data_IF_827492879347
#
_entry.id   IF_827492879347
#
_cell.length_a   1.000
_cell.length_b   1.000
_cell.length_c   1.000
_cell.angle_alpha   90.00
_cell.angle_beta   90.00
_cell.angle_gamma   90.00
#
_symmetry.space_group_name_H-M   'P 1'
#
loop_
_entity.id
_entity.type
_entity.pdbx_description
1 polymer ?
#
# COMPACT_ATOMS: atom_id res chain seq x y z
N UNK A 1 -19.88 25.82 -16.82
CA UNK A 1 -19.18 24.76 -16.10
C UNK A 1 -18.60 25.32 -15.29
N UNK A 2 -18.33 24.74 -13.50
CA UNK A 2 -17.92 25.10 -12.58
C UNK A 2 -16.41 24.80 -12.46
N UNK A 3 -15.42 25.29 -11.85
CA UNK A 3 -14.41 25.26 -11.26
C UNK A 3 -14.37 24.04 -10.20
N UNK A 4 -15.55 23.46 -9.35
CA UNK A 4 -15.56 22.70 -8.51
C UNK A 4 -16.40 21.49 -9.32
N UNK A 5 -16.89 21.39 -10.59
CA UNK A 5 -17.68 20.44 -11.24
C UNK A 5 -16.62 20.13 -12.37
N UNK A 6 -15.74 21.06 -12.70
CA UNK A 6 -14.71 20.44 -13.50
C UNK A 6 -13.59 19.47 -12.81
N UNK A 7 -13.25 19.72 -11.41
CA UNK A 7 -12.33 19.21 -10.95
C UNK A 7 -12.63 17.72 -10.48
N UNK A 8 -14.36 17.69 -9.97
CA UNK A 8 -14.70 16.56 -9.81
C UNK A 8 -14.76 15.49 -11.22
N UNK A 9 -14.97 15.96 -12.57
CA UNK A 9 -14.68 15.90 -13.51
C UNK A 9 -13.54 14.61 -14.35
N UNK A 10 -12.38 15.82 -13.65
CA UNK A 10 -11.07 15.54 -13.71
C UNK A 10 -10.69 13.85 -13.01
N UNK A 11 -10.98 14.42 -11.62
CA UNK A 11 -10.80 13.17 -10.32
C UNK A 11 -11.21 12.04 -11.01
N UNK A 12 -12.41 11.74 -11.48
CA UNK A 12 -12.94 10.64 -11.89
C UNK A 12 -13.08 10.07 -13.20
N UNK A 13 -12.47 10.66 -14.01
CA UNK A 13 -11.49 10.44 -14.97
C UNK A 13 -10.81 9.07 -15.23
N UNK A 14 -11.23 7.65 -16.04
CA UNK A 14 -10.66 6.53 -16.39
C UNK A 14 -9.03 6.59 -16.17
N UNK A 15 -8.50 6.34 -15.91
CA UNK A 15 -6.40 6.18 -16.00
C UNK A 15 -6.02 6.32 -17.06
N UNK A 16 -6.96 5.90 -18.11
CA UNK A 16 -6.43 5.21 -19.15
C UNK A 16 -6.87 6.79 -20.19
N UNK A 17 -7.71 7.49 -19.96
CA UNK A 17 -8.39 8.28 -20.44
C UNK A 17 -6.81 9.87 -21.13
N UNK A 18 -7.19 10.21 -22.55
CA UNK A 18 -6.16 11.38 -23.09
C UNK A 18 -6.01 12.13 -21.99
N UNK A 19 -6.55 12.75 -21.04
CA UNK A 19 -6.40 13.93 -20.37
C UNK A 19 -5.37 13.24 -19.35
N UNK A 20 -6.05 11.93 -18.80
CA UNK A 20 -5.18 11.48 -17.98
C UNK A 20 -3.58 11.23 -18.00
N UNK A 21 -3.61 11.15 -19.19
CA UNK A 21 -2.09 10.94 -20.07
C UNK A 21 -1.26 12.25 -19.88
N UNK A 22 -2.33 13.12 -20.89
CA UNK A 22 -1.79 14.49 -21.02
C UNK A 22 -1.16 15.11 -19.32
N UNK A 23 -1.97 14.58 -18.50
CA UNK A 23 -1.59 15.53 -17.35
C UNK A 23 -0.50 14.79 -16.71
N UNK A 24 -0.47 13.17 -17.05
CA UNK A 24 0.50 12.80 -16.63
C UNK A 24 2.16 13.06 -17.09
N UNK A 25 1.85 13.34 -18.47
CA UNK A 25 3.20 13.77 -19.46
C UNK A 25 3.25 15.18 -18.90
N UNK A 26 2.58 15.83 -18.43
CA UNK A 26 3.00 17.29 -18.27
C UNK A 26 3.70 17.89 -16.70
N UNK A 27 3.82 16.39 -16.04
CA UNK A 27 4.97 16.21 -14.73
C UNK A 27 6.57 16.43 -15.22
N UNK A 28 6.99 17.12 -14.59
CA UNK A 28 7.98 17.86 -14.18
C UNK A 28 9.29 16.26 -14.05
N UNK A 29 10.24 16.26 -14.31
CA UNK A 29 11.31 15.09 -13.54
C UNK A 29 11.44 15.36 -12.53
N UNK A 30 11.17 15.91 -11.18
CA UNK A 30 11.73 15.87 -10.22
C UNK A 30 10.30 15.53 -9.80
N UNK A 31 8.64 16.07 -9.84
CA UNK A 31 7.82 15.68 -9.57
C UNK A 31 7.53 14.11 -9.99
N UNK A 32 8.21 13.77 -10.58
CA UNK A 32 7.99 12.30 -10.99
C UNK A 32 9.25 11.08 -10.18
N UNK A 33 10.39 11.47 -9.48
CA UNK A 33 10.95 10.87 -9.10
C UNK A 33 10.59 11.17 -7.42
N UNK A 34 9.62 12.43 -7.10
CA UNK A 34 9.11 12.44 -5.88
C UNK A 34 7.94 11.49 -5.50
N UNK A 35 7.27 11.38 -6.89
CA UNK A 35 6.22 10.54 -6.66
C UNK A 35 6.46 9.14 -6.99
N UNK A 36 7.82 8.75 -7.27
CA UNK A 36 8.42 7.17 -7.49
C UNK A 36 8.54 6.85 -5.80
N UNK A 37 9.23 8.00 -5.10
CA UNK A 37 9.79 7.50 -3.43
C UNK A 37 8.26 7.56 -2.94
N UNK A 38 7.70 8.93 -2.70
CA UNK A 38 6.29 9.04 -2.14
C UNK A 38 4.75 8.50 -2.61
N UNK A 39 5.03 7.87 -3.47
CA UNK A 39 3.89 7.40 -4.18
C UNK A 39 3.43 6.53 -2.79
N UNK A 40 2.03 6.57 -2.62
CA UNK A 40 1.13 5.99 -2.36
C UNK A 40 0.31 5.14 -3.19
N UNK A 41 0.60 4.06 -4.05
CA UNK A 41 -0.22 3.41 -5.52
C UNK A 41 -1.18 2.91 -4.92
N UNK A 42 -1.67 2.60 -3.67
CA UNK A 42 -2.52 2.02 -2.48
C UNK A 42 -3.70 3.08 -3.00
N UNK A 43 -3.69 4.00 -3.03
CA UNK A 43 -4.23 5.38 -3.19
C UNK A 43 -4.88 5.40 -4.10
N UNK A 44 -3.89 5.41 -5.32
CA UNK A 44 -3.98 6.12 -6.80
C UNK A 44 -5.45 4.71 -7.15
N UNK A 45 -6.10 5.30 -8.32
CA UNK A 45 -7.27 4.45 -9.31
C UNK A 45 -6.03 3.78 -10.15
N UNK A 46 -5.82 2.41 -9.52
CA UNK A 46 -5.43 1.38 -10.82
C UNK A 46 -5.89 1.67 -11.80
N UNK A 47 -5.77 1.61 -13.09
CA UNK A 47 -5.80 1.08 -14.41
C UNK A 47 -5.65 -0.46 -14.17
N UNK A 48 -6.26 -1.20 -15.46
CA UNK A 48 -6.18 -2.94 -15.52
C UNK A 48 -4.58 -2.97 -15.64
N UNK A 49 -4.01 -2.18 -16.53
CA UNK A 49 -1.96 -2.49 -16.42
C UNK A 49 -1.86 -2.28 -15.34
N UNK A 50 -2.09 -1.58 -14.64
CA UNK A 50 -1.47 -1.45 -13.25
C UNK A 50 -2.05 -2.50 -12.50
N UNK A 51 -3.52 -3.02 -12.58
CA UNK A 51 -3.58 -4.48 -11.83
C UNK A 51 -2.84 -5.10 -12.17
N UNK A 52 -2.21 -5.45 -13.74
CA UNK A 52 -1.64 -6.54 -14.20
C UNK A 52 -0.12 -6.49 -14.01
N UNK A 53 0.52 -5.68 -14.40
CA UNK A 53 2.14 -5.33 -13.80
C UNK A 53 1.97 -5.81 -12.04
N UNK A 54 1.10 -4.91 -11.14
CA UNK A 54 1.31 -5.71 -9.59
C UNK A 54 0.75 -6.98 -9.70
N UNK A 55 0.33 -7.57 -10.53
CA UNK A 55 0.11 -9.14 -10.34
C UNK A 55 1.58 -10.15 -11.05
N UNK A 56 2.20 -9.19 -11.66
CA UNK A 56 3.75 -9.40 -12.12
C UNK A 56 4.45 -9.50 -10.77
N UNK A 57 4.81 -8.06 -10.64
CA UNK A 57 5.36 -7.88 -9.40
C UNK A 57 5.01 -9.03 -8.22
N UNK A 58 4.10 -9.05 -7.72
CA UNK A 58 4.02 -10.25 -6.96
C UNK A 58 4.42 -11.80 -6.98
N UNK A 59 4.12 -11.87 -8.07
CA UNK A 59 4.83 -13.23 -8.82
C UNK A 59 6.67 -13.02 -8.84
N UNK A 60 7.00 -12.41 -9.02
CA UNK A 60 8.43 -12.03 -9.53
C UNK A 60 8.63 -12.00 -7.71
N UNK A 61 8.07 -11.12 -6.99
CA UNK A 61 8.68 -11.21 -5.63
C UNK A 61 8.56 -12.77 -4.68
N UNK A 62 7.14 -13.31 -5.11
CA UNK A 62 7.20 -14.79 -4.64
C UNK A 62 8.46 -15.59 -5.16
N UNK A 63 8.76 -15.51 -6.64
CA UNK A 63 9.98 -16.24 -7.13
C UNK A 63 11.31 -16.14 -6.46
N UNK A 64 11.40 -14.93 -5.85
CA UNK A 64 12.76 -14.33 -5.41
C UNK A 64 12.85 -14.90 -4.22
N UNK A 65 11.98 -14.96 -3.36
CA UNK A 65 11.17 -15.94 -2.09
C UNK A 65 11.59 -17.19 -2.22
N UNK A 66 11.18 -17.83 -2.89
CA UNK A 66 11.75 -18.79 -3.30
C UNK A 66 13.12 -19.51 -3.40
N UNK A 67 13.45 -18.72 -4.46
CA UNK A 67 14.67 -19.12 -4.34
C UNK A 67 16.01 -18.72 -3.43
N UNK A 68 15.82 -17.58 -2.69
CA UNK A 68 16.38 -17.46 -1.25
C UNK A 68 16.24 -18.91 -0.35
N UNK A 69 14.87 -19.27 -0.21
CA UNK A 69 14.38 -20.41 0.51
C UNK A 69 15.22 -21.70 0.62
N UNK A 70 15.31 -22.19 -0.95
CA UNK A 70 15.96 -23.33 -1.50
C UNK A 70 17.81 -23.09 -1.54
N UNK A 71 17.74 -21.60 -1.61
CA UNK A 71 19.45 -21.51 -1.23
C UNK A 71 20.06 -21.78 0.10
N UNK A 72 19.06 -21.22 1.09
CA UNK A 72 19.41 -21.19 2.64
C UNK A 72 19.54 -22.73 3.35
N UNK A 73 20.64 -22.98 3.76
CA UNK A 73 20.32 -24.34 3.96
C UNK A 73 19.44 -24.42 5.57
N UNK A 74 19.64 -23.55 6.42
CA UNK A 74 18.98 -23.30 7.42
C UNK A 74 17.30 -22.69 7.42
N UNK A 75 16.63 -23.39 7.78
CA UNK A 75 15.25 -23.12 7.61
C UNK A 75 14.90 -21.83 8.49
N UNK A 76 15.72 -21.62 9.96
CA UNK A 76 15.47 -20.60 10.70
C UNK A 76 15.72 -19.38 10.16
N UNK A 77 16.58 -19.13 9.06
CA UNK A 77 17.30 -18.28 8.48
C UNK A 77 16.43 -17.64 6.88
N UNK A 78 14.86 -18.46 7.16
CA UNK A 78 14.42 -17.78 5.54
C UNK A 78 13.91 -16.72 6.24
N UNK A 79 13.76 -15.89 5.05
CA UNK A 79 12.96 -14.60 4.83
C UNK A 79 11.41 -14.63 5.55
N UNK A 80 10.90 -13.40 5.62
CA UNK A 80 9.17 -14.04 5.53
C UNK A 80 9.15 -13.69 4.19
N UNK A 81 7.74 -14.42 4.24
CA UNK A 81 7.28 -14.16 2.66
C UNK A 81 6.83 -13.06 2.41
N UNK A 82 6.88 -12.53 1.44
CA UNK A 82 6.17 -11.09 0.38
C UNK A 82 5.21 -10.88 0.56
N UNK A 83 4.99 -9.82 1.19
CA UNK A 83 3.50 -9.44 0.94
C UNK A 83 3.26 -8.85 -0.27
N UNK A 84 2.25 -9.27 -0.78
CA UNK A 84 1.69 -8.40 -1.62
C UNK A 84 1.40 -6.95 -2.35
N UNK A 85 1.77 -6.20 -3.07
CA UNK A 85 1.65 -5.28 -3.52
C UNK A 85 0.28 -4.56 -2.92
N UNK A 86 -0.06 -3.33 -2.05
CA UNK A 86 -1.49 -3.15 -1.43
C UNK A 86 -2.34 -2.99 -3.19
N UNK A 87 -3.24 -3.38 -3.61
CA UNK A 87 -4.54 -2.96 -4.26
C UNK A 87 -4.92 -1.65 -4.02
N UNK A 88 -5.33 -0.81 -4.66
CA UNK A 88 -6.43 0.34 -4.00
C UNK A 88 -7.85 -0.64 -3.92
N UNK A 89 -8.67 0.15 -2.76
CA UNK A 89 -10.10 -0.56 -2.58
C UNK A 89 -9.63 -2.40 -1.73
N UNK A 90 -8.57 -2.85 -1.86
CA UNK A 90 -8.38 -3.90 -0.96
C UNK A 90 -8.13 -3.45 0.60
N UNK A 91 -8.98 -3.83 1.14
CA UNK A 91 -8.90 -3.79 2.34
C UNK A 91 -7.40 -4.17 3.43
N UNK A 92 -7.06 -2.90 4.14
CA UNK A 92 -5.96 -3.10 4.86
C UNK A 92 -5.68 -5.20 5.51
N UNK A 93 -4.86 -5.46 5.40
CA UNK A 93 -4.91 -6.53 6.37
C UNK A 93 -4.89 -6.38 7.52
N UNK A 94 -5.74 -7.09 8.73
CA UNK A 94 -6.58 -6.80 9.89
C UNK A 94 -5.32 -6.97 10.42
N UNK A 95 -4.79 -5.83 11.55
CA UNK A 95 -3.80 -6.07 12.68
C UNK A 95 -4.35 -7.16 12.83
N UNK A 96 -3.06 -8.39 13.40
CA UNK A 96 -3.75 -8.97 14.72
C UNK A 96 -3.73 -8.51 15.45
N UNK A 97 -5.19 -8.15 16.33
CA UNK A 97 -5.05 -7.43 17.21
C UNK A 97 -4.94 -8.53 18.82
N UNK A 98 -3.72 -8.42 19.05
CA UNK A 98 -3.17 -9.10 20.07
C UNK A 98 -3.97 -8.61 21.33
N UNK A 99 -4.37 -10.13 21.79
CA UNK A 99 -5.77 -10.14 22.85
C UNK A 99 -5.11 -9.92 23.63
N UNK A 100 -5.95 -8.45 24.31
CA UNK A 100 -5.18 -7.92 25.75
C UNK A 100 -5.37 -8.66 26.61
N UNK A 101 -3.73 -8.54 27.10
CA UNK A 101 -3.68 -9.53 28.35
C UNK A 101 -3.55 -8.68 29.42
N UNK A 102 -4.42 -9.65 30.62
CA UNK A 102 -5.33 -8.67 31.69
C UNK A 102 -4.27 -7.70 32.18
N UNK A 103 -3.37 -8.01 32.55
CA UNK A 103 -1.99 -6.82 32.40
C UNK A 103 -1.93 -5.48 32.08
N UNK A 104 -2.43 -5.82 30.51
CA UNK A 104 -2.15 -4.53 30.09
C UNK A 104 -3.21 -4.03 30.11
N UNK A 105 -4.89 -4.84 30.18
CA UNK A 105 -5.99 -4.49 30.59
C UNK A 105 -5.74 -2.79 31.91
N UNK A 106 -5.50 -3.80 32.89
CA UNK A 106 -5.19 -3.56 34.08
C UNK A 106 -4.86 -1.94 34.29
N UNK A 107 -3.84 -1.63 33.21
CA UNK A 107 -2.72 -0.98 32.73
C UNK A 107 -3.62 0.70 32.15
N UNK A 108 -4.31 -0.56 31.16
CA UNK A 108 -5.22 0.79 30.31
C UNK A 108 -6.07 1.30 31.32
N UNK A 109 -6.50 0.71 32.03
CA UNK A 109 -7.69 1.02 33.34
C UNK A 109 -7.39 2.07 34.58
N UNK A 110 -6.10 1.63 34.87
CA UNK A 110 -5.52 2.90 35.53
C UNK A 110 -5.10 4.22 35.40
N UNK A 111 -4.73 4.15 33.78
CA UNK A 111 -4.59 5.21 32.90
C UNK A 111 -5.59 6.36 32.51
N UNK A 112 -6.95 5.15 32.48
CA UNK A 112 -8.15 6.27 32.04
C UNK A 112 -9.07 6.56 32.97
N UNK A 113 -8.88 5.78 34.41
CA UNK A 113 -9.17 6.18 35.80
C UNK A 113 -8.32 7.09 36.42
N UNK A 114 -7.11 7.38 35.96
CA UNK A 114 -6.64 8.47 36.88
C UNK A 114 -5.78 7.97 37.38
N UNK A 115 -5.14 7.01 37.41
CA UNK A 115 -4.11 6.27 38.91
C UNK A 115 -2.96 7.20 38.29
N UNK A 116 -3.16 8.40 39.34
CA UNK A 116 -1.92 8.94 39.52
C UNK A 116 -0.86 8.17 41.01
N UNK A 117 0.21 8.72 40.64
CA UNK A 117 0.97 7.96 41.91
C UNK A 117 0.32 8.87 43.22
#
# INVERSE_FOLDING_TARGET
MTSRRLRVLIQHLPPESSTMTALRNALTPEELEAQADEGQPEKGRWSQDQQLLASCYDALRRIEHVLICVNTEKKAAWPARPEPLRRPGAAPKKAKTARLTQSNADRLFSLINGGAA
#
